data_IF_890334967152
#
_entry.id   IF_890334967152
#
_cell.length_a   1.000
_cell.length_b   1.000
_cell.length_c   1.000
_cell.angle_alpha   90.00
_cell.angle_beta   90.00
_cell.angle_gamma   90.00
#
_symmetry.space_group_name_H-M   'P 1'
#
loop_
_entity.id
_entity.type
_entity.pdbx_description
1 polymer ?
#
# COMPACT_ATOMS: atom_id res chain seq x y z
N UNK A 1 12.15 5.77 -9.44
CA UNK A 1 12.75 4.94 -8.28
C UNK A 1 11.39 3.75 -7.64
N UNK A 2 10.64 4.86 -7.50
CA UNK A 2 9.75 4.08 -6.23
C UNK A 2 8.76 2.70 -7.38
N UNK A 3 8.56 3.10 -8.42
CA UNK A 3 7.77 2.07 -8.96
C UNK A 3 8.53 0.67 -9.01
N UNK A 4 9.89 1.19 -9.77
CA UNK A 4 11.06 0.27 -9.78
C UNK A 4 10.77 -0.95 -8.11
N UNK A 5 11.09 0.12 -7.18
CA UNK A 5 11.01 -0.24 -5.65
C UNK A 5 9.93 -1.66 -5.73
N UNK A 6 8.36 -1.14 -5.49
CA UNK A 6 7.90 -1.74 -5.62
C UNK A 6 7.52 -3.01 -6.20
N UNK A 7 7.82 -3.15 -7.98
CA UNK A 7 7.99 -4.33 -8.42
C UNK A 7 8.45 -4.96 -8.29
N UNK A 8 9.82 -5.15 -7.67
CA UNK A 8 11.08 -5.64 -6.86
C UNK A 8 10.25 -6.40 -5.60
N UNK A 9 10.38 -5.16 -4.42
CA UNK A 9 10.00 -5.51 -3.38
C UNK A 9 8.71 -4.87 -2.35
N UNK A 10 8.11 -4.34 -3.24
CA UNK A 10 6.25 -4.31 -2.76
C UNK A 10 5.57 -5.23 -2.85
N UNK A 11 4.25 -4.65 -1.91
CA UNK A 11 3.03 -5.30 -2.26
C UNK A 11 1.62 -4.66 -2.07
N UNK A 12 1.24 -4.51 -3.35
CA UNK A 12 0.01 -4.59 -3.47
C UNK A 12 -1.08 -5.00 -3.21
N UNK A 13 -1.99 -4.11 -2.08
CA UNK A 13 -3.30 -4.87 -1.68
C UNK A 13 -4.60 -3.68 -2.45
N UNK A 14 -5.65 -4.72 -3.02
CA UNK A 14 -6.65 -4.68 -3.92
C UNK A 14 -7.62 -4.88 -3.34
N UNK A 15 -8.56 -5.25 -2.94
CA UNK A 15 -9.52 -6.40 -2.40
C UNK A 15 -10.84 -5.52 -1.67
N UNK A 16 -12.01 -6.77 -1.70
CA UNK A 16 -13.19 -6.26 -0.99
C UNK A 16 -13.50 -7.46 -0.53
N UNK A 17 -13.62 -7.15 0.63
CA UNK A 17 -14.39 -8.13 1.57
C UNK A 17 -15.51 -7.24 2.80
N UNK A 18 -15.90 -9.09 3.56
CA UNK A 18 -17.07 -8.44 4.21
C UNK A 18 -16.64 -8.39 5.59
N UNK A 19 -17.63 -7.57 5.91
CA UNK A 19 -16.95 -7.12 7.90
C UNK A 19 -18.18 -6.63 8.57
N UNK A 20 -18.31 -7.18 9.58
CA UNK A 20 -19.20 -7.03 11.06
C UNK A 20 -18.74 -5.68 11.51
N UNK A 21 -18.91 -4.74 11.37
CA UNK A 21 -18.56 -4.00 12.39
C UNK A 21 -18.91 -3.39 13.48
N UNK A 22 -20.15 -3.87 14.04
CA UNK A 22 -20.84 -4.09 14.91
C UNK A 22 -21.51 -5.57 15.48
N UNK A 23 -21.19 -5.81 16.09
CA UNK A 23 -21.16 -7.27 17.01
C UNK A 23 -22.81 -7.76 17.28
N UNK A 24 -23.63 -6.53 17.35
CA UNK A 24 -24.85 -6.46 17.93
C UNK A 24 -26.02 -6.21 16.98
N UNK A 25 -25.14 -5.66 15.44
CA UNK A 25 -25.76 -5.73 14.11
C UNK A 25 -25.61 -6.93 13.20
N UNK A 26 -26.40 -7.89 12.42
CA UNK A 26 -26.01 -8.45 11.89
C UNK A 26 -25.74 -8.34 10.58
N UNK A 27 -25.69 -7.24 9.59
CA UNK A 27 -25.46 -6.66 8.84
C UNK A 27 -23.70 -6.37 8.57
N UNK A 28 -23.93 -7.00 7.17
CA UNK A 28 -22.28 -7.39 6.62
C UNK A 28 -22.04 -6.27 6.12
N UNK A 29 -21.07 -5.03 6.42
CA UNK A 29 -20.75 -4.13 5.54
C UNK A 29 -19.34 -4.65 4.41
N UNK A 30 -19.84 -4.02 3.07
CA UNK A 30 -18.69 -4.35 2.18
C UNK A 30 -17.92 -3.75 2.25
N UNK A 31 -16.40 -3.75 2.90
CA UNK A 31 -15.61 -2.96 2.67
C UNK A 31 -13.98 -3.21 1.98
N UNK A 32 -13.60 -2.19 1.45
CA UNK A 32 -12.65 -2.39 0.69
C UNK A 32 -11.09 -2.47 1.53
N UNK A 33 -9.92 -2.98 0.77
CA UNK A 33 -8.41 -2.66 1.34
C UNK A 33 -7.70 -2.42 0.20
N UNK A 34 -7.80 -1.30 0.13
CA UNK A 34 -6.43 -0.51 -1.00
C UNK A 34 -5.34 0.11 -0.11
N UNK A 35 -3.90 -0.59 -0.25
CA UNK A 35 -3.00 -0.18 0.25
C UNK A 35 -1.44 -0.46 -0.83
N UNK A 36 -0.69 0.00 -0.12
CA UNK A 36 1.14 -0.17 -1.39
C UNK A 36 1.90 -0.10 0.35
N UNK A 37 2.75 -0.89 0.29
CA UNK A 37 3.68 -1.50 1.24
C UNK A 37 4.96 -2.07 1.01
N UNK A 38 5.96 -1.37 1.35
CA UNK A 38 7.48 -1.99 1.02
C UNK A 38 8.09 -1.87 2.71
N UNK A 39 8.40 -3.32 3.03
CA UNK A 39 9.09 -3.98 3.83
C UNK A 39 10.99 -4.14 3.25
N UNK A 40 11.89 -3.59 3.84
CA UNK A 40 12.78 -4.33 4.35
C UNK A 40 14.13 -3.91 5.29
N UNK A 41 15.22 -4.80 5.22
CA UNK A 41 16.01 -4.12 6.37
C UNK A 41 16.98 -2.75 6.16
N UNK A 42 16.42 -2.74 5.29
CA UNK A 42 17.55 -1.02 4.54
C UNK A 42 16.78 0.03 5.16
N UNK A 43 17.23 0.49 6.33
CA UNK A 43 16.21 1.73 6.81
C UNK A 43 15.87 3.08 6.05
N UNK A 44 17.36 3.26 5.01
CA UNK A 44 17.41 4.62 4.44
C UNK A 44 16.10 4.59 3.29
N UNK A 45 16.49 3.39 2.76
CA UNK A 45 15.24 3.15 1.80
C UNK A 45 14.22 3.80 2.05
N UNK A 46 13.77 3.00 3.20
CA UNK A 46 12.37 2.92 4.00
C UNK A 46 11.89 4.25 4.03
N UNK A 47 12.90 5.12 4.73
CA UNK A 47 12.79 6.26 5.58
C UNK A 47 12.74 7.66 4.09
N UNK A 48 13.47 7.33 2.88
CA UNK A 48 13.50 7.89 1.62
C UNK A 48 12.23 7.80 0.69
N UNK A 49 11.26 6.60 1.03
CA UNK A 49 10.07 6.64 0.82
C UNK A 49 9.26 7.75 1.32
N UNK A 50 8.90 7.22 2.79
CA UNK A 50 7.90 8.24 3.96
C UNK A 50 8.44 9.53 3.54
N UNK A 51 10.08 10.09 2.95
CA UNK A 51 9.79 11.55 3.11
C UNK A 51 9.39 12.00 1.83
N UNK A 52 9.45 11.58 0.75
CA UNK A 52 9.11 11.72 -0.39
C UNK A 52 7.80 11.52 -0.94
N UNK A 53 6.46 10.30 0.17
CA UNK A 53 5.54 10.32 -0.32
C UNK A 53 4.71 10.36 0.42
N UNK A 54 5.24 10.97 1.81
CA UNK A 54 4.54 10.63 3.17
C UNK A 54 3.96 9.04 3.61
N UNK A 55 3.80 9.84 4.80
CA UNK A 55 3.49 8.28 5.84
C UNK A 55 4.45 7.93 6.64
N UNK A 56 4.78 7.44 7.55
CA UNK A 56 5.59 6.98 8.58
C UNK A 56 6.84 5.68 7.98
N UNK A 57 7.94 5.79 8.83
CA UNK A 57 8.91 4.30 9.39
C UNK A 57 8.37 3.36 10.59
N UNK A 58 7.79 2.60 10.05
CA UNK A 58 7.57 1.45 11.19
C UNK A 58 8.53 0.45 11.30
N UNK A 59 8.83 0.35 11.63
CA UNK A 59 9.99 -0.73 13.11
C UNK A 59 8.97 -2.30 13.13
N UNK A 60 9.91 -3.33 12.46
CA UNK A 60 9.61 -4.20 12.64
C UNK A 60 10.09 -5.60 13.23
N UNK A 61 10.09 -5.43 14.18
CA UNK A 61 11.03 -6.65 14.73
C UNK A 61 10.94 -7.90 14.42
N UNK A 62 11.64 -9.10 14.26
CA UNK A 62 11.66 -10.68 13.56
C UNK A 62 12.37 -11.22 15.10
N UNK A 63 12.61 -10.78 16.10
CA UNK A 63 13.25 -11.87 16.74
C UNK A 63 14.63 -11.39 16.85
N UNK A 64 15.16 -13.08 16.42
CA UNK A 64 16.51 -13.03 16.34
C UNK A 64 17.69 -12.50 15.63
N UNK A 65 16.14 -12.26 14.31
CA UNK A 65 16.84 -11.68 13.05
C UNK A 65 16.77 -10.43 12.78
N UNK A 66 16.72 -9.66 11.30
CA UNK A 66 17.39 -8.01 11.43
C UNK A 66 16.16 -7.61 11.53
N UNK A 67 16.23 -6.19 12.07
CA UNK A 67 15.07 -5.09 12.31
C UNK A 67 14.86 -5.16 10.70
N UNK A 68 13.26 -5.24 10.78
CA UNK A 68 12.30 -5.02 9.60
C UNK A 68 12.40 -3.35 9.31
N UNK A 69 12.31 -2.63 8.55
CA UNK A 69 11.64 -1.33 8.48
C UNK A 69 10.37 -1.30 7.51
N UNK A 70 9.31 -0.65 7.29
CA UNK A 70 8.02 -0.91 6.69
C UNK A 70 7.57 0.50 6.53
N UNK A 71 6.87 0.95 5.22
CA UNK A 71 6.59 1.96 4.82
C UNK A 71 5.25 1.78 4.01
N UNK A 72 4.12 2.25 4.44
CA UNK A 72 2.23 1.85 4.49
C UNK A 72 1.57 3.12 3.71
N UNK A 73 0.90 2.80 2.66
CA UNK A 73 0.19 3.76 2.52
C UNK A 73 -1.28 3.07 1.92
N UNK A 74 -2.18 3.87 2.44
CA UNK A 74 -3.32 3.56 2.03
C UNK A 74 -4.80 4.06 1.53
N UNK A 75 -5.41 3.62 0.92
CA UNK A 75 -6.65 4.52 0.22
C UNK A 75 -6.55 5.76 -0.51
N UNK A 76 -6.90 6.84 0.12
CA UNK A 76 -6.68 8.06 -1.35
C UNK A 76 -5.29 8.49 -1.29
N UNK A 77 -4.43 8.52 -0.64
CA UNK A 77 -2.92 8.60 -0.20
C UNK A 77 -2.13 7.45 -1.31
N UNK A 78 -2.36 6.41 -1.43
CA UNK A 78 -2.32 4.88 -2.36
C UNK A 78 -3.07 5.66 -3.71
N UNK A 79 -3.75 6.43 -3.61
CA UNK A 79 -4.56 6.75 -4.93
C UNK A 79 -3.26 8.10 -5.67
N UNK A 80 -2.57 8.87 -4.76
CA UNK A 80 -2.17 9.65 -5.77
C UNK A 80 -0.24 9.15 -6.13
N UNK A 81 -0.28 8.39 -5.25
CA UNK A 81 0.74 8.02 -5.40
C UNK A 81 1.08 6.83 -6.61
N UNK A 82 -0.14 6.06 -6.98
CA UNK A 82 -0.56 4.85 -7.92
C UNK A 82 -0.82 5.97 -9.22
N UNK A 83 -1.23 7.05 -9.01
CA UNK A 83 -1.19 7.78 -10.31
C UNK A 83 0.17 8.73 -10.89
N UNK A 84 0.96 8.58 -9.95
CA UNK A 84 2.38 9.26 -10.04
C UNK A 84 3.14 7.90 -10.75
N UNK A 85 3.07 6.74 -10.32
CA UNK A 85 4.63 5.51 -10.55
C UNK A 85 3.18 4.35 -11.58
N UNK A 86 2.15 4.51 -12.14
CA UNK A 86 1.63 3.23 -12.74
C UNK A 86 2.43 3.51 -14.15
N UNK A 87 2.37 4.44 -15.29
CA UNK A 87 3.27 4.43 -15.79
C UNK A 87 4.73 4.02 -15.87
N UNK A 88 5.51 3.81 -15.10
CA UNK A 88 7.03 3.37 -14.68
C UNK A 88 6.53 2.00 -14.22
N UNK A 89 5.46 1.29 -13.92
CA UNK A 89 5.50 0.30 -13.23
C UNK A 89 5.48 -0.70 -14.28
N UNK A 90 6.13 -2.27 -13.97
CA UNK A 90 6.26 -3.40 -15.09
C UNK A 90 5.05 -4.10 -14.64
N UNK A 91 5.82 -4.65 -13.19
CA UNK A 91 4.67 -5.78 -13.06
C UNK A 91 3.41 -5.86 -11.88
N UNK A 92 3.25 -4.27 -11.29
CA UNK A 92 2.42 -3.67 -10.35
C UNK A 92 1.63 -3.34 -11.47
N UNK A 93 1.89 -2.95 -12.79
CA UNK A 93 0.70 -1.66 -13.21
C UNK A 93 -0.82 -2.06 -13.00
N UNK A 94 -1.16 -3.68 -13.11
CA UNK A 94 -2.36 -3.86 -13.30
C UNK A 94 -2.95 -3.76 -11.46
N UNK A 95 -2.48 -3.79 -10.83
CA UNK A 95 -2.97 -3.55 -9.77
C UNK A 95 -2.76 -2.08 -9.36
N UNK A 96 -1.87 -1.26 -9.40
CA UNK A 96 -1.91 0.05 -9.72
C UNK A 96 -3.20 1.12 -10.73
N UNK A 97 -3.36 0.21 -11.38
CA UNK A 97 -4.83 0.91 -12.64
C UNK A 97 -5.74 0.43 -11.75
N UNK A 98 -5.57 -1.12 -11.03
CA UNK A 98 -6.96 -1.12 -10.33
C UNK A 98 -7.41 -0.43 -9.42
N UNK A 99 -6.70 0.54 -8.31
CA UNK A 99 -6.45 1.61 -7.68
C UNK A 99 -7.48 2.75 -8.53
N UNK A 100 -6.70 3.18 -9.29
CA UNK A 100 -6.94 4.45 -10.26
C UNK A 100 -8.44 4.29 -10.55
N UNK A 101 -8.86 3.15 -10.80
CA UNK A 101 -10.18 3.01 -11.52
C UNK A 101 -11.19 2.82 -10.69
N UNK A 102 -10.51 2.35 -9.41
CA UNK A 102 -12.10 2.45 -7.99
C UNK A 102 -12.17 3.53 -7.72
N UNK A 103 -11.57 4.81 -7.72
CA UNK A 103 -11.59 6.05 -6.96
C UNK A 103 -11.97 7.23 -8.93
N UNK A 104 -11.69 6.96 -9.63
CA UNK A 104 -12.11 6.96 -10.76
C UNK A 104 -13.67 7.34 -11.63
N UNK A 105 -14.54 5.86 -11.06
CA UNK A 105 -15.43 5.82 -11.23
C UNK A 105 -16.46 6.86 -10.39
N UNK A 106 -15.93 7.49 -8.98
CA UNK A 106 -16.33 8.33 -8.21
C UNK A 106 -16.31 9.23 -8.25
N UNK A 107 -16.14 10.02 -9.68
CA UNK A 107 -15.76 11.79 -9.76
C UNK A 107 -16.77 12.03 -10.01
#
# INVERSE_FOLDING_TARGET
YLAGLLDGEGCITYKKYWDLKRKDRPHKYLCWRIQMEIVMTHKPTIQWCADKFGGKVYEKPRGEHKMQYRWRRSFRDALEIAKAIAPYSITKRDKLQQIIDHYGDKA
#
